data_IF_980992444010
#
_entry.id   IF_980992444010
#
_cell.length_a   1.000
_cell.length_b   1.000
_cell.length_c   1.000
_cell.angle_alpha   90.00
_cell.angle_beta   90.00
_cell.angle_gamma   90.00
#
_symmetry.space_group_name_H-M   'P 1'
#
loop_
_entity.id
_entity.type
_entity.pdbx_description
1 polymer ?
#
# COMPACT_ATOMS: atom_id res chain seq x y z
N UNK A 1 -19.45 32.21 -0.99
CA UNK A 1 -20.05 30.88 -0.66
C UNK A 1 -20.22 29.70 -1.53
N UNK A 2 -20.60 30.51 -2.81
CA UNK A 2 -20.54 28.83 -4.01
C UNK A 2 -19.35 28.36 -4.74
N UNK A 3 -18.47 28.90 -4.50
CA UNK A 3 -17.72 27.94 -4.94
C UNK A 3 -16.84 26.71 -4.32
N UNK A 4 -17.12 26.01 -2.50
CA UNK A 4 -16.71 24.98 -2.63
C UNK A 4 -17.36 24.04 -2.90
N UNK A 5 -18.17 23.74 -3.36
CA UNK A 5 -19.63 22.64 -4.26
C UNK A 5 -18.54 22.43 -5.27
N UNK A 6 -18.41 23.58 -5.80
CA UNK A 6 -17.63 23.19 -7.62
C UNK A 6 -16.38 22.58 -7.18
N UNK A 7 -15.55 22.52 -6.46
CA UNK A 7 -14.37 21.75 -6.26
C UNK A 7 -14.31 20.04 -5.91
N UNK A 8 -15.44 19.23 -5.30
CA UNK A 8 -15.82 18.07 -5.62
C UNK A 8 -16.11 17.96 -6.73
N UNK A 9 -17.12 18.40 -7.38
CA UNK A 9 -17.17 18.16 -9.44
C UNK A 9 -15.69 18.23 -10.11
N UNK A 10 -14.93 19.34 -9.52
CA UNK A 10 -13.67 19.30 -10.36
C UNK A 10 -12.53 18.56 -10.53
N UNK A 11 -12.43 17.91 -9.09
CA UNK A 11 -11.98 16.95 -8.67
C UNK A 11 -11.86 15.61 -9.09
N UNK A 12 -13.46 15.48 -9.27
CA UNK A 12 -13.91 13.77 -10.26
C UNK A 12 -14.03 14.16 -11.96
N UNK A 13 -13.55 15.31 -12.52
CA UNK A 13 -14.07 15.25 -13.77
C UNK A 13 -12.69 15.43 -14.69
N UNK A 14 -11.72 16.07 -14.26
CA UNK A 14 -10.82 16.01 -15.23
C UNK A 14 -9.07 15.95 -14.74
N UNK A 15 -8.79 14.78 -15.66
CA UNK A 15 -7.29 14.37 -16.14
C UNK A 15 -6.59 15.55 -16.75
N UNK A 16 -6.63 17.00 -16.68
CA UNK A 16 -6.39 18.43 -17.60
C UNK A 16 -6.14 19.33 -17.48
N UNK A 17 -5.94 19.52 -15.97
CA UNK A 17 -6.17 21.12 -15.51
C UNK A 17 -5.11 20.80 -13.94
N UNK A 18 -3.91 20.38 -13.51
CA UNK A 18 -3.40 20.73 -12.90
C UNK A 18 -3.03 22.23 -12.09
N UNK A 19 -2.76 23.14 -13.23
CA UNK A 19 -2.88 24.27 -13.01
C UNK A 19 -4.34 24.89 -12.27
N UNK A 20 -5.08 24.48 -12.77
CA UNK A 20 -6.76 24.93 -12.04
C UNK A 20 -6.48 24.72 -10.31
N UNK A 21 -6.33 23.29 -10.54
CA UNK A 21 -6.39 22.61 -8.98
C UNK A 21 -5.10 23.23 -7.79
N UNK A 22 -4.16 23.52 -8.68
CA UNK A 22 -3.00 24.72 -7.95
C UNK A 22 -3.79 25.79 -7.64
N UNK A 23 -3.91 26.14 -8.78
CA UNK A 23 -4.66 27.39 -7.75
C UNK A 23 -5.74 27.86 -6.98
N UNK A 24 -7.00 26.62 -7.14
CA UNK A 24 -7.89 27.06 -6.39
C UNK A 24 -7.55 26.35 -4.83
N UNK A 25 -6.64 25.46 -4.54
CA UNK A 25 -5.61 25.07 -3.43
C UNK A 25 -5.12 26.15 -2.88
N UNK A 26 -4.83 27.77 -3.75
CA UNK A 26 -4.09 28.54 -3.31
C UNK A 26 -5.34 29.20 -3.11
N UNK A 27 -6.54 29.89 -3.31
CA UNK A 27 -7.89 30.24 -3.43
C UNK A 27 -7.77 30.28 -1.43
N UNK A 28 -7.81 29.08 -2.17
CA UNK A 28 -8.58 28.28 -0.31
C UNK A 28 -7.46 28.68 0.82
N UNK A 29 -6.18 28.30 0.36
CA UNK A 29 -5.25 29.34 1.60
C UNK A 29 -5.27 30.43 1.79
N UNK A 30 -5.56 30.99 0.79
CA UNK A 30 -6.02 32.90 0.84
C UNK A 30 -7.04 32.69 2.02
N UNK A 31 -7.78 32.66 1.86
CA UNK A 31 -9.39 32.61 2.54
C UNK A 31 -9.17 32.28 4.13
N UNK A 32 -8.42 31.15 4.36
CA UNK A 32 -7.80 30.25 5.49
C UNK A 32 -6.79 31.32 6.31
N UNK A 33 -5.92 32.02 5.30
CA UNK A 33 -5.41 32.99 6.15
C UNK A 33 -5.87 34.29 6.36
N UNK A 34 -6.82 34.74 5.83
CA UNK A 34 -7.25 36.16 6.37
C UNK A 34 -8.62 35.58 7.29
N UNK A 35 -8.48 34.42 8.02
CA UNK A 35 -10.02 34.34 8.49
C UNK A 35 -8.99 34.28 10.13
N UNK A 36 -9.46 35.19 11.10
CA UNK A 36 -9.68 35.67 12.41
C UNK A 36 -10.19 34.57 13.33
N UNK A 37 -10.99 33.28 13.08
CA UNK A 37 -11.24 32.37 13.43
C UNK A 37 -12.19 31.17 12.31
N UNK A 38 -10.96 30.19 12.48
CA UNK A 38 -11.53 28.90 11.72
C UNK A 38 -13.09 28.05 12.45
N UNK A 39 -13.74 28.08 11.50
CA UNK A 39 -14.91 27.34 12.50
C UNK A 39 -14.85 25.67 12.17
N UNK A 40 -15.56 25.08 12.86
CA UNK A 40 -15.58 23.71 12.43
C UNK A 40 -16.72 23.37 11.13
N UNK A 41 -17.39 23.82 10.47
CA UNK A 41 -17.98 23.85 9.97
C UNK A 41 -17.44 24.62 8.41
N UNK A 42 -16.30 25.31 8.32
CA UNK A 42 -15.29 25.51 7.30
C UNK A 42 -14.55 24.17 7.11
N UNK A 43 -13.64 23.74 8.02
CA UNK A 43 -13.10 22.80 8.37
C UNK A 43 -13.84 21.39 7.62
N UNK A 44 -14.87 21.45 7.96
CA UNK A 44 -16.05 19.86 7.40
C UNK A 44 -16.15 20.10 6.13
N UNK A 45 -15.84 21.56 5.35
CA UNK A 45 -16.08 21.37 3.96
C UNK A 45 -14.94 21.59 3.38
N UNK A 46 -13.40 21.19 4.21
CA UNK A 46 -12.34 20.91 3.59
C UNK A 46 -11.96 19.85 3.92
N UNK A 47 -13.00 18.87 4.34
CA UNK A 47 -12.44 17.19 4.82
C UNK A 47 -12.64 16.64 3.57
N UNK A 48 -13.60 16.79 2.65
CA UNK A 48 -13.53 15.96 0.89
C UNK A 48 -12.12 16.19 0.44
N UNK A 49 -11.44 17.30 0.36
CA UNK A 49 -10.06 17.73 -0.06
C UNK A 49 -9.04 16.97 0.94
N UNK A 50 -8.96 17.13 1.66
CA UNK A 50 -8.17 16.49 2.87
C UNK A 50 -7.80 15.11 3.15
N UNK A 51 -8.91 14.19 2.86
CA UNK A 51 -9.51 13.28 2.24
C UNK A 51 -8.93 12.15 1.08
N UNK A 52 -9.04 13.07 0.10
CA UNK A 52 -8.90 12.61 -1.34
C UNK A 52 -7.13 12.63 -0.65
N UNK A 53 -6.40 13.51 -0.86
CA UNK A 53 -5.11 14.36 -0.45
C UNK A 53 -3.84 13.28 0.66
N UNK A 54 -5.06 13.05 1.66
CA UNK A 54 -4.24 12.34 3.35
C UNK A 54 -5.03 10.66 3.08
N UNK A 55 -5.62 10.28 2.49
CA UNK A 55 -6.32 8.93 2.67
C UNK A 55 -5.48 8.39 1.87
N UNK A 56 -4.54 7.12 2.40
CA UNK A 56 -3.76 6.12 1.54
C UNK A 56 -2.61 6.68 1.03
N UNK A 57 -2.07 7.86 1.37
CA UNK A 57 -1.07 8.76 0.71
C UNK A 57 0.19 8.04 0.48
N UNK A 58 0.64 7.65 -0.89
CA UNK A 58 1.95 7.32 -1.19
C UNK A 58 2.80 8.03 -2.03
N UNK A 59 4.23 7.66 -1.56
CA UNK A 59 5.50 8.35 -2.20
C UNK A 59 5.35 9.35 -3.36
N UNK A 60 4.82 8.07 -4.38
CA UNK A 60 4.42 8.41 -5.58
C UNK A 60 3.90 9.07 -6.22
N UNK A 61 2.63 9.41 -5.48
CA UNK A 61 1.68 10.16 -5.72
C UNK A 61 1.94 11.67 -4.72
N UNK A 62 2.84 11.43 -3.78
CA UNK A 62 3.30 12.93 -3.01
C UNK A 62 4.22 13.30 -4.33
N UNK A 63 5.12 12.55 -5.07
CA UNK A 63 6.23 13.36 -6.23
C UNK A 63 5.36 13.59 -7.39
N UNK A 64 4.52 13.02 -7.79
CA UNK A 64 4.12 13.61 -8.89
C UNK A 64 3.46 14.50 -9.00
N UNK A 65 2.56 15.13 -7.63
CA UNK A 65 1.61 15.58 -7.22
C UNK A 65 2.17 16.96 -6.21
N UNK A 66 3.49 17.19 -6.47
CA UNK A 66 4.36 18.00 -5.49
C UNK A 66 3.98 19.32 -5.20
N UNK A 67 3.48 20.01 -6.28
CA UNK A 67 2.89 21.50 -6.05
C UNK A 67 1.54 21.58 -5.12
N UNK A 68 0.62 20.37 -5.64
CA UNK A 68 -0.27 20.27 -4.88
C UNK A 68 -0.58 19.77 -3.57
N UNK A 69 0.84 18.64 -3.09
CA UNK A 69 0.96 18.68 -2.07
C UNK A 69 1.69 19.67 -0.89
N UNK A 70 2.20 20.89 -1.44
CA UNK A 70 2.70 21.80 -0.89
C UNK A 70 1.79 22.62 -0.57
N UNK A 71 0.59 22.88 -1.40
CA UNK A 71 -1.02 23.93 -0.80
C UNK A 71 -1.42 23.16 0.49
N UNK A 72 -1.10 21.39 0.24
CA UNK A 72 -2.03 20.73 1.39
C UNK A 72 -1.11 20.73 2.58
N UNK A 73 0.22 21.04 2.57
CA UNK A 73 0.95 21.52 3.77
C UNK A 73 0.79 22.61 4.41
N UNK A 74 0.79 23.09 3.34
CA UNK A 74 0.30 25.01 4.23
C UNK A 74 -1.10 24.67 4.95
N UNK A 75 -2.13 24.05 4.28
CA UNK A 75 -3.45 23.94 4.99
C UNK A 75 -3.24 23.12 6.04
N UNK A 76 -2.18 22.27 5.94
CA UNK A 76 -2.20 21.55 7.27
C UNK A 76 -1.44 21.89 8.20
N UNK A 77 -0.80 23.40 7.85
CA UNK A 77 -0.06 23.65 8.94
C UNK A 77 -0.98 24.72 9.74
N UNK A 78 -2.00 24.72 9.24
CA UNK A 78 -3.09 25.94 10.01
C UNK A 78 -3.62 25.71 10.91
N UNK A 79 -4.35 24.07 10.50
CA UNK A 79 -5.23 23.18 11.31
C UNK A 79 -4.66 22.37 11.88
N UNK A 80 -3.65 22.89 12.26
CA UNK A 80 -2.87 21.97 13.34
C UNK A 80 -3.28 21.86 14.87
N UNK A 81 -3.98 22.78 15.31
CA UNK A 81 -4.73 22.69 16.60
C UNK A 81 -6.11 21.90 16.43
N UNK A 82 -6.61 21.61 15.60
CA UNK A 82 -7.81 21.09 15.19
C UNK A 82 -7.19 19.51 14.81
N UNK A 83 -6.19 18.89 14.51
CA UNK A 83 -6.16 17.59 14.11
C UNK A 83 -6.66 16.27 15.18
N UNK A 84 -6.76 16.45 16.59
CA UNK A 84 -7.14 16.04 17.37
C UNK A 84 -9.15 15.62 17.37
N UNK A 85 -9.50 16.95 16.84
CA UNK A 85 -11.07 17.09 17.12
C UNK A 85 -11.50 16.92 15.41
N UNK A 86 -10.96 16.38 14.51
CA UNK A 86 -11.57 16.22 13.09
C UNK A 86 -11.46 14.88 12.64
N UNK A 87 -12.26 13.95 12.31
CA UNK A 87 -12.62 12.89 12.22
C UNK A 87 -13.06 12.91 10.39
N UNK A 88 -12.76 11.79 9.97
CA UNK A 88 -12.33 11.91 8.43
C UNK A 88 -12.87 10.37 8.57
N UNK A 89 -14.10 9.86 7.73
CA UNK A 89 -14.55 8.32 7.63
C UNK A 89 -13.99 6.93 8.56
N UNK A 90 -14.11 7.59 10.21
CA UNK A 90 -13.47 6.81 10.92
C UNK A 90 -11.78 6.91 11.41
N UNK A 91 -11.63 7.85 10.57
CA UNK A 91 -9.79 8.30 11.28
C UNK A 91 -9.87 9.72 11.53
N UNK A 92 -9.46 9.96 12.70
CA UNK A 92 -9.03 11.55 12.78
C UNK A 92 -7.81 12.25 12.05
N UNK A 93 -7.77 13.68 11.88
CA UNK A 93 -7.04 14.03 10.74
C UNK A 93 -5.55 14.08 11.71
N UNK A 94 -5.67 13.96 12.73
CA UNK A 94 -3.89 13.34 13.47
C UNK A 94 -3.48 11.93 12.72
N UNK A 95 -3.90 11.07 12.44
CA UNK A 95 -4.04 9.38 11.84
C UNK A 95 -3.70 10.14 10.39
N UNK A 96 -4.02 10.49 10.07
CA UNK A 96 -3.69 10.56 8.69
C UNK A 96 -2.66 11.65 8.30
N UNK A 97 -2.48 12.68 8.86
CA UNK A 97 -0.93 13.41 9.17
C UNK A 97 -0.18 12.89 9.28
N UNK A 98 -0.12 11.92 10.63
CA UNK A 98 0.91 11.31 11.25
C UNK A 98 1.04 10.01 10.29
N UNK A 99 0.54 9.45 9.41
CA UNK A 99 0.79 8.19 8.26
C UNK A 99 1.48 9.27 7.42
N UNK A 100 1.14 10.74 6.82
CA UNK A 100 1.79 11.09 5.61
C UNK A 100 3.77 11.24 6.15
N UNK A 101 3.37 12.00 7.39
CA UNK A 101 4.87 12.45 8.44
C UNK A 101 5.76 11.27 7.94
N UNK A 102 5.43 9.70 8.61
CA UNK A 102 6.14 8.35 8.35
C UNK A 102 6.40 8.32 6.81
N UNK A 103 5.34 7.96 5.84
CA UNK A 103 5.43 7.83 4.64
C UNK A 103 6.53 8.71 4.32
N UNK A 104 6.49 9.87 4.32
CA UNK A 104 7.83 11.04 3.60
C UNK A 104 8.90 10.51 4.48
N UNK A 105 9.41 9.95 5.83
CA UNK A 105 10.32 10.08 7.05
C UNK A 105 11.11 8.85 6.28
N UNK A 106 10.27 7.73 5.50
CA UNK A 106 10.53 6.50 5.23
C UNK A 106 11.31 6.40 3.70
N UNK A 107 10.91 7.32 3.09
CA UNK A 107 10.89 7.88 2.03
C UNK A 107 12.52 8.20 1.94
N UNK A 108 12.46 9.38 2.93
CA UNK A 108 13.91 10.25 2.92
C UNK A 108 14.98 9.29 3.28
N UNK A 109 14.85 8.25 4.28
CA UNK A 109 16.08 7.88 4.22
C UNK A 109 16.58 6.83 3.46
N UNK A 110 15.93 6.77 2.39
CA UNK A 110 16.21 5.92 0.69
C UNK A 110 16.85 6.56 0.18
N UNK A 111 16.51 8.42 -0.20
CA UNK A 111 17.14 9.19 -1.20
C UNK A 111 18.69 9.67 -0.74
N UNK A 112 19.15 9.30 -1.87
CA UNK A 112 20.18 9.99 -2.11
C UNK A 112 20.63 11.39 -3.34
N UNK A 113 19.14 11.29 -3.97
CA UNK A 113 19.05 12.29 -4.70
C UNK A 113 18.89 14.00 -4.43
N UNK A 114 19.52 14.44 -5.42
CA UNK A 114 19.97 16.30 -5.25
C UNK A 114 18.59 17.09 -5.74
N UNK A 115 17.39 16.58 -5.73
CA UNK A 115 16.45 17.44 -5.98
C UNK A 115 15.29 17.99 -5.24
N UNK A 116 16.14 19.39 -4.91
CA UNK A 116 15.77 20.28 -3.89
C UNK A 116 14.71 20.70 -3.16
N UNK A 117 13.60 20.82 -4.84
CA UNK A 117 12.36 21.33 -4.58
C UNK A 117 11.71 19.67 -4.06
N UNK A 118 11.60 18.79 -4.49
CA UNK A 118 11.04 17.74 -3.60
C UNK A 118 11.27 17.67 -2.31
N UNK A 119 12.86 18.16 -1.55
CA UNK A 119 13.26 17.82 -0.19
C UNK A 119 12.72 18.97 0.39
N UNK A 120 12.13 20.35 -0.30
CA UNK A 120 11.82 21.16 0.65
C UNK A 120 10.21 20.49 0.73
N UNK A 121 9.42 20.64 0.01
CA UNK A 121 8.13 20.04 0.49
C UNK A 121 8.30 19.33 1.77
N UNK A 122 9.14 17.56 1.55
CA UNK A 122 9.48 16.86 2.43
C UNK A 122 9.75 16.93 3.64
N UNK A 123 10.59 18.23 3.98
CA UNK A 123 11.01 18.72 4.69
C UNK A 123 9.62 19.60 5.96
N UNK A 124 9.11 20.36 4.91
CA UNK A 124 8.20 21.20 5.29
C UNK A 124 6.70 20.16 5.76
N UNK A 125 6.50 19.11 5.65
CA UNK A 125 5.57 17.75 6.00
C UNK A 125 6.42 17.34 6.90
N UNK A 126 7.70 17.06 7.19
CA UNK A 126 8.34 16.58 8.77
C UNK A 126 8.35 17.68 10.03
N UNK A 127 8.16 18.47 9.01
CA UNK A 127 8.03 20.03 10.31
C UNK A 127 6.37 20.05 11.17
N UNK A 128 5.78 19.37 10.50
CA UNK A 128 4.21 19.10 10.57
C UNK A 128 4.23 18.34 12.44
N UNK A 129 3.80 19.23 13.29
CA UNK A 129 3.71 18.49 14.86
C UNK A 129 2.31 17.92 14.52
N UNK A 130 2.29 17.07 15.29
CA UNK A 130 1.22 16.06 15.46
C UNK A 130 1.60 15.15 16.88
N UNK A 131 0.45 15.92 18.08
CA UNK A 131 0.26 15.11 19.41
C UNK A 131 -0.54 13.85 18.99
N UNK A 132 -0.06 12.77 19.07
CA UNK A 132 -1.29 11.34 18.92
C UNK A 132 -0.95 11.14 20.25
N UNK A 133 -2.53 10.75 20.66
CA UNK A 133 -2.93 10.40 22.12
C UNK A 133 -1.73 9.27 22.28
N UNK A 134 -1.18 9.14 22.64
CA UNK A 134 0.01 7.85 23.17
C UNK A 134 -0.89 6.61 24.23
N UNK A 135 -2.27 6.07 23.71
CA UNK A 135 -2.59 5.17 24.37
C UNK A 135 -3.16 4.31 23.78
N UNK A 136 -2.28 2.71 23.63
CA UNK A 136 -2.51 1.39 23.25
C UNK A 136 -1.46 0.99 22.15
N UNK A 137 -0.82 2.02 21.03
CA UNK A 137 -0.32 1.32 19.80
C UNK A 137 1.05 0.74 20.04
N UNK A 138 1.90 1.32 21.50
CA UNK A 138 3.48 0.68 21.83
C UNK A 138 3.13 -0.38 21.98
N UNK A 139 2.46 -1.03 23.26
CA UNK A 139 2.86 -2.50 23.35
C UNK A 139 3.00 -3.88 22.47
N UNK A 140 1.67 -3.56 21.28
CA UNK A 140 1.86 -4.17 20.77
C UNK A 140 2.64 -4.33 19.40
N UNK A 141 3.57 -3.07 18.72
CA UNK A 141 4.60 -2.72 18.18
C UNK A 141 6.11 -4.05 18.34
N UNK A 142 6.40 -3.89 19.72
CA UNK A 142 7.43 -4.58 20.28
C UNK A 142 7.45 -6.09 19.99
N UNK A 143 6.38 -7.08 20.25
CA UNK A 143 6.15 -8.05 19.78
C UNK A 143 6.18 -8.61 18.25
N UNK A 144 5.80 -7.68 17.11
CA UNK A 144 5.91 -7.78 16.17
C UNK A 144 7.28 -7.61 15.23
N UNK A 145 8.36 -6.66 16.39
CA UNK A 145 9.71 -6.61 15.67
C UNK A 145 10.52 -7.43 15.64
N UNK A 146 10.10 -8.85 16.21
CA UNK A 146 10.62 -10.17 16.16
C UNK A 146 10.78 -10.89 14.55
N UNK A 147 9.82 -9.96 13.82
CA UNK A 147 9.83 -10.44 12.45
C UNK A 147 10.91 -9.58 11.83
N UNK A 148 11.29 -8.43 11.99
CA UNK A 148 12.41 -7.42 11.53
C UNK A 148 13.58 -8.20 11.04
N UNK A 149 13.93 -9.00 11.72
CA UNK A 149 15.30 -10.18 11.58
C UNK A 149 15.40 -10.56 10.39
N UNK A 150 13.76 -11.83 10.49
CA UNK A 150 13.54 -11.92 9.12
C UNK A 150 12.96 -12.14 8.49
N UNK A 151 12.96 -10.42 7.40
CA UNK A 151 12.51 -9.54 6.75
C UNK A 151 13.52 -10.19 5.58
N UNK A 152 14.20 -10.79 5.41
CA UNK A 152 15.26 -10.60 4.23
C UNK A 152 16.47 -11.66 4.60
N UNK A 153 16.27 -12.46 3.93
CA UNK A 153 17.32 -14.02 3.47
C UNK A 153 17.54 -14.69 2.48
N UNK A 154 17.98 -15.37 2.18
CA UNK A 154 18.37 -16.42 1.68
C UNK A 154 17.58 -17.52 2.03
N UNK A 155 17.35 -18.48 1.14
CA UNK A 155 16.91 -20.02 1.24
C UNK A 155 16.92 -20.92 0.13
N UNK A 156 16.49 -22.04 -0.03
CA UNK A 156 15.84 -22.67 -1.09
C UNK A 156 14.62 -22.77 -1.62
N UNK A 157 14.24 -23.05 -2.66
CA UNK A 157 13.18 -23.22 -3.01
C UNK A 157 12.69 -24.51 -3.52
N UNK A 158 12.02 -24.88 -2.84
CA UNK A 158 10.74 -26.48 -3.00
C UNK A 158 10.35 -26.13 -4.34
N UNK A 159 9.85 -25.34 -4.68
CA UNK A 159 9.02 -24.57 -5.99
C UNK A 159 8.84 -23.10 -6.14
N UNK A 160 9.17 -23.05 -8.06
CA UNK A 160 9.49 -21.96 -8.50
C UNK A 160 8.81 -21.54 -9.75
N UNK A 161 7.63 -20.77 -9.64
CA UNK A 161 6.67 -21.11 -10.34
C UNK A 161 6.81 -20.31 -12.31
N UNK A 162 7.69 -19.45 -12.17
CA UNK A 162 8.55 -19.04 -13.41
C UNK A 162 9.34 -19.69 -14.03
N UNK A 163 9.49 -20.24 -15.33
CA UNK A 163 10.34 -21.44 -15.72
C UNK A 163 11.53 -20.40 -16.34
N UNK A 164 12.53 -20.84 -16.22
CA UNK A 164 13.57 -20.04 -16.58
C UNK A 164 14.31 -20.95 -17.78
N UNK A 165 14.36 -19.87 -18.61
CA UNK A 165 15.19 -20.33 -19.79
C UNK A 165 16.90 -20.59 -19.56
N UNK A 166 17.57 -21.70 -19.53
CA UNK A 166 19.01 -21.65 -19.21
C UNK A 166 19.76 -20.81 -19.66
N UNK A 167 19.88 -20.09 -19.24
CA UNK A 167 21.17 -18.83 -19.43
C UNK A 167 22.09 -18.69 -18.39
N UNK A 168 23.44 -18.56 -18.67
CA UNK A 168 24.65 -18.35 -17.37
C UNK A 168 24.54 -17.11 -17.32
N UNK A 169 23.75 -16.41 -15.65
CA UNK A 169 24.02 -15.25 -15.28
C UNK A 169 25.66 -14.69 -14.99
N UNK A 170 25.38 -13.13 -15.85
CA UNK A 170 26.48 -12.37 -15.97
C UNK A 170 27.52 -11.68 -15.11
N UNK A 171 28.29 -11.84 -14.48
CA UNK A 171 28.97 -10.80 -13.60
C UNK A 171 29.02 -9.61 -13.41
N UNK A 172 28.12 -8.81 -14.18
CA UNK A 172 27.73 -7.95 -14.16
C UNK A 172 25.98 -7.40 -14.10
N UNK A 173 25.42 -8.45 -13.94
CA UNK A 173 23.72 -8.46 -13.60
C UNK A 173 24.08 -8.85 -12.13
N UNK A 174 24.77 -10.10 -11.67
CA UNK A 174 25.33 -10.07 -10.44
C UNK A 174 25.51 -8.66 -9.97
N UNK A 175 26.76 -8.28 -9.72
CA UNK A 175 26.99 -7.35 -9.12
C UNK A 175 25.73 -5.94 -8.75
N UNK A 176 24.98 -5.84 -9.92
CA UNK A 176 23.64 -5.23 -9.97
C UNK A 176 22.62 -5.49 -8.81
N UNK A 177 22.62 -6.97 -8.89
CA UNK A 177 21.35 -7.50 -7.97
C UNK A 177 21.78 -7.65 -6.84
N UNK A 178 23.42 -8.16 -5.96
CA UNK A 178 24.24 -7.84 -4.84
C UNK A 178 23.87 -6.54 -4.33
N UNK A 179 23.75 -5.34 -5.06
CA UNK A 179 23.61 -4.23 -4.86
C UNK A 179 22.38 -3.89 -4.40
N UNK A 180 21.12 -3.77 -4.62
CA UNK A 180 19.98 -3.90 -4.83
C UNK A 180 19.70 -4.58 -3.40
N UNK A 181 20.25 -6.21 -3.39
CA UNK A 181 19.94 -6.64 -2.25
C UNK A 181 20.37 -6.16 -1.14
N UNK A 182 21.67 -5.63 -1.05
CA UNK A 182 22.08 -4.57 0.12
C UNK A 182 21.61 -3.17 0.40
N UNK A 183 20.48 -3.22 -0.52
CA UNK A 183 19.52 -1.75 -0.22
C UNK A 183 18.51 -2.16 0.23
N UNK A 184 17.66 -3.34 -0.06
CA UNK A 184 16.46 -3.78 0.32
C UNK A 184 16.54 -4.30 1.64
N UNK A 185 17.84 -4.92 2.09
CA UNK A 185 17.87 -5.37 3.85
C UNK A 185 17.50 -3.61 4.72
N UNK A 186 17.96 -2.63 4.17
CA UNK A 186 17.31 -1.26 5.02
C UNK A 186 16.21 -0.74 4.61
N UNK A 187 15.41 -1.04 3.51
CA UNK A 187 14.57 -0.18 3.24
C UNK A 187 13.53 -1.15 2.48
N UNK A 188 12.77 -2.31 2.79
CA UNK A 188 11.84 -3.05 2.78
C UNK A 188 11.45 -2.60 3.74
N UNK A 189 9.63 -2.21 2.79
CA UNK A 189 8.70 -2.04 4.23
C UNK A 189 8.68 -2.41 5.21
N UNK A 190 8.44 -1.99 6.40
CA UNK A 190 8.16 -3.28 7.43
C UNK A 190 7.61 -2.18 8.90
N UNK A 191 6.18 -2.89 8.78
CA UNK A 191 5.88 -2.04 10.15
C UNK A 191 4.25 -2.89 10.56
N UNK A 192 4.04 -3.41 11.90
CA UNK A 192 2.78 -3.62 12.41
C UNK A 192 1.02 -3.73 11.51
N UNK A 193 1.17 -2.39 10.40
CA UNK A 193 0.10 -2.85 9.47
C UNK A 193 -0.08 -3.55 8.28
N UNK A 194 1.81 -3.25 7.37
CA UNK A 194 1.82 -3.82 6.28
C UNK A 194 3.34 -4.15 6.31
N UNK A 195 4.01 -5.36 5.69
CA UNK A 195 5.16 -5.72 5.78
C UNK A 195 5.63 -6.22 4.41
N UNK A 196 6.62 -6.03 4.19
CA UNK A 196 7.09 -6.61 2.80
C UNK A 196 8.41 -8.09 3.65
N UNK A 197 8.07 -9.39 3.31
CA UNK A 197 9.10 -10.37 3.65
C UNK A 197 9.65 -11.11 2.47
N UNK A 198 10.89 -10.91 1.97
CA UNK A 198 11.76 -11.22 1.11
C UNK A 198 13.04 -12.26 1.00
N UNK A 199 12.89 -13.25 0.01
CA UNK A 199 13.44 -14.62 -0.35
C UNK A 199 14.50 -14.72 -1.42
N UNK A 200 15.86 -15.14 -1.67
CA UNK A 200 15.83 -15.58 -2.37
C UNK A 200 17.02 -16.88 -2.27
N UNK A 201 16.63 -17.20 -4.00
CA UNK A 201 17.46 -18.11 -3.78
C UNK A 201 19.20 -18.27 -3.67
N UNK A 202 19.94 -18.84 -3.13
CA UNK A 202 21.26 -19.11 -2.85
C UNK A 202 22.16 -19.56 -4.21
N UNK A 203 21.78 -20.60 -4.56
CA UNK A 203 21.95 -21.33 -6.25
C UNK A 203 21.62 -20.33 -7.11
N UNK A 204 21.10 -19.24 -7.26
CA UNK A 204 20.43 -18.50 -8.45
C UNK A 204 19.90 -17.75 -7.67
N UNK A 205 20.46 -16.01 -7.67
CA UNK A 205 20.21 -14.97 -6.96
C UNK A 205 19.26 -14.42 -7.36
N UNK A 206 19.17 -14.52 -9.11
CA UNK A 206 17.93 -14.13 -9.90
C UNK A 206 16.39 -14.76 -9.73
N UNK A 207 16.12 -15.62 -9.04
CA UNK A 207 15.42 -16.41 -8.48
C UNK A 207 14.55 -15.49 -6.92
N UNK A 208 13.97 -14.87 -7.15
CA UNK A 208 13.10 -14.49 -5.59
C UNK A 208 11.85 -14.82 -5.80
N UNK A 209 11.76 -15.02 -4.23
CA UNK A 209 9.44 -15.11 -3.95
C UNK A 209 9.84 -14.18 -2.61
N UNK A 210 8.68 -13.22 -2.40
CA UNK A 210 8.08 -12.08 -1.82
C UNK A 210 6.87 -12.63 -0.97
N UNK A 211 6.88 -12.20 0.09
CA UNK A 211 5.34 -11.78 0.68
C UNK A 211 5.29 -10.60 0.96
N UNK A 212 3.73 -10.21 1.06
CA UNK A 212 3.22 -8.91 1.31
C UNK A 212 1.92 -9.24 2.11
N UNK A 213 2.24 -8.68 3.34
CA UNK A 213 1.15 -8.44 4.15
C UNK A 213 0.35 -7.31 4.00
N UNK A 214 -0.94 -7.85 3.73
CA UNK A 214 -1.91 -7.11 3.13
C UNK A 214 -1.91 -5.83 3.95
N UNK A 215 -2.11 -4.38 3.49
CA UNK A 215 -2.11 -3.17 4.58
C UNK A 215 -3.62 -3.35 4.73
N UNK A 216 -3.57 -2.28 6.42
CA UNK A 216 -4.43 -1.82 7.40
C UNK A 216 -5.40 -1.46 6.56
N UNK A 217 -6.84 -1.36 6.83
CA UNK A 217 -7.81 -0.73 6.05
C UNK A 217 -8.54 -0.65 4.79
N UNK A 218 -7.88 -2.33 4.39
CA UNK A 218 -7.95 -2.39 3.13
C UNK A 218 -8.73 -3.92 3.16
N UNK A 219 -9.53 -4.08 1.91
CA UNK A 219 -10.09 -5.68 1.89
C UNK A 219 -8.96 -6.57 1.91
N UNK A 220 -7.59 -6.31 2.02
CA UNK A 220 -6.24 -7.59 1.67
C UNK A 220 -5.71 -7.24 3.30
N UNK A 221 -6.45 -6.67 4.24
CA UNK A 221 -6.15 -6.44 5.57
C UNK A 221 -5.30 -8.18 6.26
N UNK A 222 -4.52 -7.57 6.80
CA UNK A 222 -3.12 -8.67 7.35
C UNK A 222 -3.29 -10.28 6.55
N UNK A 223 -3.78 -10.20 5.21
CA UNK A 223 -3.39 -11.66 4.16
C UNK A 223 -2.01 -11.50 4.13
N UNK A 224 -1.94 -12.69 3.74
CA UNK A 224 -0.60 -13.51 3.19
C UNK A 224 -0.19 -13.60 1.57
N UNK A 225 0.25 -12.39 1.05
CA UNK A 225 0.03 -12.36 -0.90
C UNK A 225 1.66 -12.76 -1.35
N UNK A 226 1.57 -13.43 -1.87
CA UNK A 226 3.07 -14.45 -2.07
C UNK A 226 2.92 -14.53 -3.57
N UNK A 227 4.46 -14.14 -4.03
CA UNK A 227 4.63 -14.20 -5.32
C UNK A 227 6.19 -14.36 -5.66
N UNK A 228 6.56 -15.33 -6.80
CA UNK A 228 7.75 -15.43 -7.45
C UNK A 228 8.13 -14.40 -8.26
N UNK A 229 9.20 -13.70 -8.18
CA UNK A 229 10.17 -13.15 -8.99
C UNK A 229 11.24 -13.72 -9.88
N UNK A 230 11.54 -13.32 -11.44
CA UNK A 230 12.85 -13.59 -11.98
C UNK A 230 13.30 -12.66 -11.86
N UNK A 231 14.59 -12.57 -12.46
CA UNK A 231 15.16 -11.30 -13.08
C UNK A 231 15.95 -11.90 -14.32
N UNK A 232 16.00 -11.25 -15.32
CA UNK A 232 16.22 -12.10 -16.73
C UNK A 232 17.52 -11.71 -16.28
N UNK A 233 18.58 -12.59 -17.27
CA UNK A 233 19.51 -12.49 -17.82
C UNK A 233 19.67 -10.98 -18.46
N UNK A 234 19.42 -10.31 -18.98
CA UNK A 234 19.68 -9.27 -19.47
C UNK A 234 18.95 -8.07 -18.54
N UNK A 235 18.59 -8.50 -17.18
CA UNK A 235 18.63 -7.53 -15.97
C UNK A 235 19.44 -6.00 -15.65
N UNK A 236 19.77 -5.31 -15.26
CA UNK A 236 18.10 -4.23 -15.08
C UNK A 236 17.58 -3.72 -16.66
N UNK A 237 18.33 -4.26 -17.78
CA UNK A 237 17.66 -3.39 -19.42
C UNK A 237 16.47 -4.33 -19.32
N UNK A 238 15.88 -5.35 -19.00
CA UNK A 238 15.04 -5.83 -19.30
C UNK A 238 14.26 -6.19 -17.81
N UNK A 239 12.63 -5.77 -17.78
CA UNK A 239 11.99 -5.67 -16.34
C UNK A 239 11.90 -7.26 -15.52
N UNK A 240 11.83 -7.09 -14.23
CA UNK A 240 11.60 -8.79 -13.48
C UNK A 240 10.12 -9.35 -14.44
N UNK A 241 10.32 -10.18 -14.32
CA UNK A 241 8.84 -11.54 -14.54
C UNK A 241 8.39 -11.61 -13.14
N UNK A 242 7.51 -11.82 -12.84
CA UNK A 242 6.34 -11.80 -11.51
C UNK A 242 5.20 -12.41 -11.69
N UNK A 243 4.87 -13.38 -10.88
CA UNK A 243 3.91 -14.36 -10.56
C UNK A 243 3.35 -14.27 -9.14
N UNK A 244 1.91 -14.28 -9.41
CA UNK A 244 1.17 -14.10 -7.87
C UNK A 244 0.58 -15.74 -7.56
N UNK A 245 1.01 -16.23 -6.23
CA UNK A 245 0.72 -17.52 -6.16
C UNK A 245 -0.24 -17.58 -5.33
N UNK A 246 -0.87 -16.32 -4.45
CA UNK A 246 -2.16 -17.01 -3.89
C UNK A 246 -3.34 -16.71 -4.43
N UNK A 247 -3.01 -17.41 -5.27
CA UNK A 247 -4.72 -17.27 -6.54
C UNK A 247 -5.74 -18.24 -6.21
N UNK A 248 -5.84 -18.70 -4.80
CA UNK A 248 -7.22 -19.83 -4.58
C UNK A 248 -7.41 -21.00 -5.31
N UNK A 249 -5.87 -21.41 -5.51
CA UNK A 249 -5.78 -22.34 -6.68
C UNK A 249 -6.13 -22.31 -8.29
N UNK A 250 -6.01 -21.03 -8.76
CA UNK A 250 -5.85 -20.46 -10.00
C UNK A 250 -7.85 -20.13 -9.82
N UNK A 251 -8.62 -19.66 -8.73
CA UNK A 251 -9.72 -19.66 -8.91
C UNK A 251 -9.97 -18.34 -8.44
N UNK A 252 -9.43 -17.58 -7.64
CA UNK A 252 -9.72 -16.27 -6.96
C UNK A 252 -8.85 -15.03 -7.91
N UNK A 253 -9.63 -14.20 -8.57
CA UNK A 253 -8.95 -13.01 -9.22
C UNK A 253 -9.07 -11.67 -8.28
N UNK A 254 -8.15 -11.24 -7.36
CA UNK A 254 -7.80 -10.92 -5.82
C UNK A 254 -8.13 -9.06 -6.19
N UNK A 255 -7.44 -8.89 -7.80
CA UNK A 255 -7.83 -7.54 -7.87
C UNK A 255 -8.29 -7.42 -9.63
N UNK A 256 -8.49 -6.35 -9.98
CA UNK A 256 -8.71 -6.38 -11.66
C UNK A 256 -6.43 -6.45 -12.27
N UNK A 257 -5.73 -6.33 -11.25
CA UNK A 257 -4.37 -6.51 -11.63
C UNK A 257 -3.54 -7.79 -11.07
N UNK A 258 -4.38 -8.65 -10.31
CA UNK A 258 -3.94 -9.78 -9.67
C UNK A 258 -4.52 -11.11 -10.33
N UNK A 259 -4.43 -11.62 -11.19
CA UNK A 259 -5.43 -12.56 -12.03
C UNK A 259 -5.58 -13.84 -11.46
N UNK A 260 -6.08 -14.87 -11.83
CA UNK A 260 -6.33 -16.29 -10.95
C UNK A 260 -5.80 -17.01 -11.78
N UNK A 261 -4.74 -16.74 -13.03
CA UNK A 261 -3.77 -17.75 -13.38
C UNK A 261 -2.24 -16.98 -12.74
N UNK A 262 -2.36 -16.16 -12.17
CA UNK A 262 -0.80 -15.55 -11.88
C UNK A 262 -0.15 -14.25 -12.49
N UNK A 263 -0.77 -13.84 -13.81
CA UNK A 263 -0.22 -12.60 -13.93
C UNK A 263 -0.74 -11.26 -12.61
N UNK A 264 0.14 -11.07 -12.99
CA UNK A 264 0.35 -9.57 -12.05
C UNK A 264 0.87 -8.06 -13.26
N UNK A 265 -0.17 -7.04 -13.33
CA UNK A 265 -0.17 -6.29 -14.01
C UNK A 265 -0.07 -4.90 -13.48
N UNK A 266 1.45 -4.62 -13.92
CA UNK A 266 1.98 -3.42 -13.30
C UNK A 266 2.21 -2.73 -14.67
N UNK A 267 2.85 -1.26 -14.49
CA UNK A 267 3.58 -0.74 -15.62
C UNK A 267 5.25 -0.90 -15.81
N UNK A 268 5.65 -0.90 -14.41
CA UNK A 268 7.12 -1.40 -14.22
C UNK A 268 6.93 -2.68 -14.86
N UNK A 269 6.46 -3.77 -15.06
CA UNK A 269 6.38 -5.08 -15.53
C UNK A 269 5.95 -5.13 -17.12
N UNK A 270 6.16 -4.04 -18.00
CA UNK A 270 5.26 -3.77 -18.83
C UNK A 270 4.07 -4.82 -19.34
N UNK A 271 3.01 -4.72 -18.07
CA UNK A 271 1.91 -5.73 -18.42
C UNK A 271 0.59 -4.22 -18.25
N UNK A 272 0.95 -3.52 -17.83
CA UNK A 272 0.26 -2.47 -17.79
C UNK A 272 0.11 -0.67 -18.53
N UNK A 273 -0.35 -0.43 -18.69
CA UNK A 273 0.16 1.49 -19.01
C UNK A 273 0.56 2.08 -17.87
N UNK A 274 1.00 3.11 -18.33
CA UNK A 274 2.15 3.78 -17.41
C UNK A 274 3.45 3.66 -17.59
N UNK A 275 4.49 4.49 -16.41
CA UNK A 275 5.78 4.23 -16.59
C UNK A 275 6.30 3.29 -16.39
N UNK A 276 7.32 2.97 -18.11
CA UNK A 276 7.99 1.79 -18.30
C UNK A 276 9.12 1.60 -17.08
N UNK A 277 9.33 0.35 -17.50
CA UNK A 277 11.00 -0.12 -16.57
C UNK A 277 11.79 0.14 -17.63
N UNK A 278 13.54 1.24 -17.04
CA UNK A 278 14.48 1.21 -17.56
C UNK A 278 15.50 0.54 -16.35
N UNK A 279 16.75 1.12 -17.00
CA UNK A 279 17.85 0.73 -16.22
C UNK A 279 18.35 0.85 -14.86
N UNK A 280 17.76 2.20 -14.85
CA UNK A 280 17.82 2.67 -13.56
C UNK A 280 16.06 2.09 -12.08
N UNK A 281 15.11 1.41 -12.87
CA UNK A 281 13.88 0.99 -12.00
C UNK A 281 14.98 -0.43 -11.07
N UNK A 282 14.13 0.06 -10.01
CA UNK A 282 15.02 -1.60 -8.85
C UNK A 282 13.65 -2.31 -8.57
N UNK A 283 14.51 -2.94 -8.00
CA UNK A 283 13.44 -4.55 -7.60
C UNK A 283 12.18 -3.65 -6.30
N UNK A 284 13.00 -3.14 -5.39
CA UNK A 284 12.04 -2.00 -4.07
C UNK A 284 11.01 -2.06 -5.19
N UNK A 285 10.71 -0.54 -6.28
CA UNK A 285 10.06 0.00 -7.00
C UNK A 285 8.73 -1.01 -7.32
N UNK A 286 9.24 -2.02 -7.74
CA UNK A 286 8.05 -3.61 -7.66
C UNK A 286 7.41 -3.87 -6.98
N UNK A 287 8.14 -4.32 -5.87
CA UNK A 287 7.75 -4.31 -4.64
C UNK A 287 6.45 -3.01 -4.08
N UNK A 288 7.12 -1.99 -4.02
CA UNK A 288 6.32 -1.27 -3.11
C UNK A 288 4.83 -0.46 -4.23
N UNK A 289 5.15 -0.92 -5.52
CA UNK A 289 4.30 -0.73 -6.57
C UNK A 289 3.01 -1.78 -6.05
N UNK A 290 3.14 -2.82 -6.18
CA UNK A 290 2.17 -4.00 -5.49
C UNK A 290 1.60 -3.55 -4.60
N UNK A 291 2.13 -3.25 -3.45
CA UNK A 291 1.73 -3.19 -1.74
C UNK A 291 0.90 -1.99 -2.10
N UNK A 292 1.45 -0.84 -2.49
CA UNK A 292 0.84 0.57 -2.77
C UNK A 292 -0.42 0.94 -3.78
N UNK A 293 -0.09 0.24 -4.48
CA UNK A 293 -0.79 1.11 -5.93
C UNK A 293 -2.32 -0.23 -6.58
N UNK A 294 -1.83 -1.80 -5.85
CA UNK A 294 -2.60 -2.67 -5.81
C UNK A 294 -3.71 -3.30 -5.10
N UNK A 295 -2.85 -3.53 -3.63
CA UNK A 295 -3.11 -3.79 -2.42
C UNK A 295 -4.01 -2.68 -1.59
N UNK A 296 -5.08 -2.33 -2.26
CA UNK A 296 -5.89 -0.50 -1.91
C UNK A 296 -7.44 -0.95 -1.77
N UNK A 297 -7.55 0.23 -0.74
CA UNK A 297 -8.68 0.38 -0.22
C UNK A 297 -10.17 0.37 -1.23
N UNK A 298 -9.83 0.42 -2.34
CA UNK A 298 -10.71 0.19 -4.02
C UNK A 298 -10.53 -0.13 -4.45
N UNK A 299 -10.15 -1.26 -4.33
CA UNK A 299 -9.30 -2.04 -5.76
C UNK A 299 -10.17 -1.92 -7.05
N UNK A 300 -11.75 -2.01 -6.75
CA UNK A 300 -12.74 -2.17 -7.93
C UNK A 300 -12.35 -1.31 -9.48
N UNK A 301 -11.73 0.07 -8.84
CA UNK A 301 -11.26 1.30 -9.43
C UNK A 301 -9.57 0.81 -10.46
N UNK A 302 -8.91 -0.36 -9.97
CA UNK A 302 -7.75 -0.06 -10.93
C UNK A 302 -8.33 -1.10 -12.19
N UNK A 303 -9.31 -1.19 -12.59
CA UNK A 303 -10.16 -1.91 -13.84
C UNK A 303 -10.19 -0.43 -14.94
N UNK A 304 -9.44 -0.31 -15.87
CA UNK A 304 -9.89 0.64 -16.68
C UNK A 304 -10.73 1.32 -17.00
N UNK A 305 -11.36 2.25 -16.89
CA UNK A 305 -12.65 3.08 -17.29
C UNK A 305 -13.26 3.44 -15.80
N UNK A 306 -13.04 2.88 -14.71
CA UNK A 306 -13.82 2.49 -14.02
C UNK A 306 -13.77 3.94 -12.60
N UNK A 307 -12.16 4.04 -13.17
CA UNK A 307 -11.97 5.38 -12.37
C UNK A 307 -12.93 6.91 -12.70
N UNK A 308 -13.95 6.88 -13.56
CA UNK A 308 -14.66 7.86 -13.17
C UNK A 308 -15.79 8.05 -13.00
N UNK A 309 -16.10 6.50 -12.38
CA UNK A 309 -17.20 6.67 -11.17
C UNK A 309 -16.86 6.51 -9.61
N UNK A 310 -15.56 6.81 -9.33
CA UNK A 310 -15.01 7.14 -8.18
C UNK A 310 -15.74 8.44 -7.68
N UNK A 311 -16.44 8.48 -6.41
CA UNK A 311 -16.95 8.99 -5.28
C UNK A 311 -18.13 9.42 -5.74
N UNK A 312 -18.56 8.44 -6.87
CA UNK A 312 -20.14 8.68 -7.21
C UNK A 312 -21.16 7.75 -6.56
N UNK A 313 -22.21 7.58 -6.08
CA UNK A 313 -22.78 7.00 -5.25
C UNK A 313 -22.91 5.52 -5.91
N UNK A 314 -23.32 5.17 -7.03
CA UNK A 314 -23.08 4.00 -8.06
C UNK A 314 -21.73 3.49 -7.64
N UNK A 315 -20.82 4.12 -8.26
CA UNK A 315 -19.51 3.30 -8.01
C UNK A 315 -19.18 3.49 -6.91
N UNK A 316 -19.03 3.90 -5.98
CA UNK A 316 -19.00 3.41 -4.35
C UNK A 316 -19.59 2.17 -4.13
N UNK A 317 -20.85 1.93 -4.42
CA UNK A 317 -21.73 1.06 -4.11
C UNK A 317 -21.39 -0.37 -4.79
N UNK A 318 -20.64 -0.31 -5.91
CA UNK A 318 -19.97 -1.19 -6.77
C UNK A 318 -18.81 -1.87 -5.87
N UNK A 319 -17.93 -0.76 -6.04
CA UNK A 319 -16.60 -0.82 -4.46
C UNK A 319 -17.02 -1.45 -3.84
N UNK A 320 -17.64 -0.99 -3.25
CA UNK A 320 -18.19 -2.04 -1.76
C UNK A 320 -18.60 -3.34 -1.69
N UNK A 321 -19.19 -3.85 -3.01
CA UNK A 321 -19.42 -5.15 -3.20
C UNK A 321 -18.30 -5.82 -3.66
N UNK A 322 -17.64 -5.09 -4.79
CA UNK A 322 -16.51 -5.95 -5.04
C UNK A 322 -15.41 -6.27 -3.84
N UNK A 323 -15.25 -5.06 -2.67
CA UNK A 323 -14.38 -5.16 -1.28
C UNK A 323 -15.21 -6.68 -0.61
N UNK A 324 -16.44 -6.79 -0.84
CA UNK A 324 -17.18 -7.95 0.17
C UNK A 324 -16.38 -9.24 -0.61
N UNK A 325 -16.13 -9.53 -1.91
CA UNK A 325 -15.64 -10.88 -2.44
C UNK A 325 -14.07 -11.06 -1.91
N UNK A 326 -13.60 -9.72 -2.45
CA UNK A 326 -12.41 -8.85 -1.79
C UNK A 326 -11.66 -9.90 -0.24
N UNK A 327 -12.97 -9.58 0.88
CA UNK A 327 -12.60 -9.87 2.02
C UNK A 327 -13.15 -11.31 2.04
N UNK A 328 -13.74 -11.69 1.31
CA UNK A 328 -14.16 -13.29 1.60
C UNK A 328 -13.29 -14.20 1.51
N UNK A 329 -12.69 -13.88 0.28
CA UNK A 329 -11.75 -14.47 -0.36
C UNK A 329 -10.28 -14.71 -0.03
N UNK A 330 -9.82 -12.84 0.87
CA UNK A 330 -8.64 -12.77 2.40
C UNK A 330 -8.94 -13.64 3.33
N UNK A 331 -10.00 -13.24 3.67
CA UNK A 331 -10.32 -14.76 4.59
C UNK A 331 -9.49 -16.17 4.53
N UNK A 332 -10.52 -16.95 3.68
CA UNK A 332 -10.16 -17.94 3.08
C UNK A 332 -8.87 -18.11 2.62
N UNK A 333 -8.03 -17.28 1.44
CA UNK A 333 -6.73 -17.60 0.71
C UNK A 333 -5.49 -17.54 1.31
N UNK A 334 -6.09 -15.78 1.60
CA UNK A 334 -4.55 -15.36 2.05
C UNK A 334 -4.50 -15.50 4.04
N UNK A 335 -5.64 -15.95 4.27
CA UNK A 335 -5.63 -16.06 5.64
C UNK A 335 -5.64 -17.82 6.11
N UNK A 336 -6.66 -18.35 5.80
CA UNK A 336 -7.13 -19.76 6.49
C UNK A 336 -6.07 -20.42 5.68
N UNK A 337 -6.14 -20.46 4.01
CA UNK A 337 -5.20 -21.26 3.48
C UNK A 337 -3.69 -21.04 4.02
N UNK A 338 -2.88 -20.23 3.92
CA UNK A 338 -1.83 -20.10 4.38
C UNK A 338 -1.67 -20.32 6.01
N UNK A 339 -2.27 -20.28 6.66
CA UNK A 339 -2.19 -20.90 8.00
C UNK A 339 -2.13 -22.69 8.26
N UNK A 340 -2.90 -23.39 7.41
CA UNK A 340 -3.21 -24.58 6.92
C UNK A 340 -2.16 -25.07 5.97
N UNK A 341 -1.76 -24.36 5.10
CA UNK A 341 -0.62 -24.83 3.93
C UNK A 341 0.24 -23.95 4.01
N UNK A 342 0.73 -23.57 4.70
CA UNK A 342 2.46 -22.49 4.32
C UNK A 342 3.70 -22.86 3.31
N UNK A 343 3.24 -21.61 2.88
CA UNK A 343 4.56 -22.03 1.59
C UNK A 343 5.95 -22.03 2.51
N UNK A 344 6.97 -23.12 2.37
CA UNK A 344 7.99 -23.47 3.38
C UNK A 344 8.68 -22.13 3.95
N UNK A 345 8.87 -21.23 2.26
CA UNK A 345 9.97 -20.13 2.30
C UNK A 345 9.51 -19.02 3.84
N UNK A 346 8.00 -19.29 3.57
CA UNK A 346 7.83 -18.12 4.28
C UNK A 346 6.31 -18.92 6.05
N UNK A 347 7.09 -19.89 5.85
CA UNK A 347 5.74 -20.64 7.22
C UNK A 347 6.00 -20.40 8.69
N UNK A 348 7.58 -19.79 9.04
CA UNK A 348 7.60 -19.32 10.35
C UNK A 348 7.14 -17.83 10.45
N UNK A 349 7.20 -17.45 9.20
CA UNK A 349 6.84 -15.80 9.24
C UNK A 349 5.68 -15.93 9.27
N UNK A 350 4.66 -16.73 8.42
CA UNK A 350 2.88 -17.11 8.81
C UNK A 350 2.87 -17.14 9.87
N UNK A 351 3.13 -18.11 10.32
CA UNK A 351 2.96 -18.82 11.56
C UNK A 351 2.96 -17.54 13.13
N UNK A 352 4.48 -16.65 12.80
CA UNK A 352 4.44 -15.63 14.00
C UNK A 352 3.14 -14.45 13.62
N UNK A 353 3.42 -14.25 12.36
CA UNK A 353 2.56 -13.12 12.11
C UNK A 353 0.99 -13.05 12.58
N UNK A 354 0.61 -14.22 12.48
CA UNK A 354 -1.19 -14.65 12.63
C UNK A 354 -1.14 -15.10 14.01
N UNK A 355 0.13 -15.72 14.98
CA UNK A 355 -0.17 -15.93 16.47
C UNK A 355 -0.32 -14.69 16.55
N UNK A 356 0.37 -13.92 15.98
CA UNK A 356 0.59 -12.08 17.03
C UNK A 356 -0.96 -11.83 16.63
N UNK A 357 -0.98 -11.18 15.19
CA UNK A 357 -2.40 -10.69 15.09
C UNK A 357 -3.90 -11.55 15.40
N UNK A 358 -3.58 -12.60 16.05
CA UNK A 358 -5.00 -13.55 16.16
C UNK A 358 -6.44 -12.76 16.32
N UNK A 359 -6.31 -11.76 17.61
CA UNK A 359 -7.56 -11.86 18.20
C UNK A 359 -7.77 -10.16 17.21
N UNK A 360 -7.07 -9.75 16.49
CA UNK A 360 -7.15 -8.97 15.49
C UNK A 360 -8.06 -9.16 14.72
N UNK A 361 -7.23 -10.17 13.65
CA UNK A 361 -8.02 -10.67 12.37
C UNK A 361 -9.63 -11.51 12.92
N UNK A 362 -9.73 -11.91 14.18
CA UNK A 362 -11.17 -12.45 14.51
C UNK A 362 -11.86 -11.32 14.69
N UNK A 363 -11.40 -10.15 14.86
CA UNK A 363 -12.68 -9.15 15.11
C UNK A 363 -12.64 -8.33 13.99
N UNK A 364 -11.74 -8.63 13.25
CA UNK A 364 -11.46 -8.11 11.90
C UNK A 364 -12.89 -8.67 10.70
N UNK A 365 -12.59 -9.97 10.86
CA UNK A 365 -13.46 -10.84 10.50
C UNK A 365 -14.79 -10.56 10.75
N UNK A 366 -14.99 -10.54 12.34
CA UNK A 366 -16.13 -10.58 12.99
C UNK A 366 -17.34 -9.15 12.51
N UNK A 367 -16.40 -7.52 12.57
CA UNK A 367 -16.72 -6.39 11.57
C UNK A 367 -17.35 -6.59 10.08
N UNK A 368 -16.25 -7.53 9.40
CA UNK A 368 -16.45 -7.85 7.95
C UNK A 368 -18.14 -8.79 7.73
N UNK A 369 -17.90 -10.13 8.56
CA UNK A 369 -19.38 -10.04 8.69
C UNK A 369 -20.88 -9.65 8.59
N UNK A 370 -20.70 -8.66 9.01
CA UNK A 370 -21.72 -7.88 9.38
C UNK A 370 -22.75 -7.11 8.67
N UNK A 371 -21.27 -6.79 7.51
CA UNK A 371 -21.96 -6.39 5.78
C UNK A 371 -21.89 -7.50 4.98
N UNK A 372 -21.12 -8.82 5.34
CA UNK A 372 -20.68 -9.87 4.47
C UNK A 372 -20.83 -11.15 4.74
N UNK A 373 -22.28 -11.50 4.32
CA UNK A 373 -22.40 -12.96 4.76
C UNK A 373 -21.90 -14.06 4.61
N UNK A 374 -20.62 -13.57 3.20
CA UNK A 374 -19.68 -14.67 2.62
C UNK A 374 -19.44 -15.12 3.85
N UNK A 375 -18.69 -14.35 4.69
CA UNK A 375 -17.60 -14.66 5.48
C UNK A 375 -18.19 -15.58 7.07
N UNK A 376 -19.70 -15.38 6.79
CA UNK A 376 -20.33 -16.36 8.11
C UNK A 376 -20.02 -17.90 8.15
N UNK A 377 -20.06 -18.40 7.01
CA UNK A 377 -19.27 -19.51 6.95
C UNK A 377 -18.28 -19.88 6.89
N UNK A 378 -17.22 -18.98 6.74
CA UNK A 378 -15.45 -19.14 6.97
C UNK A 378 -15.22 -18.89 8.44
N UNK A 379 -15.91 -18.25 9.67
CA UNK A 379 -15.66 -17.68 10.82
C UNK A 379 -15.38 -19.09 11.80
N UNK A 380 -15.89 -20.27 11.81
CA UNK A 380 -15.43 -21.21 12.17
C UNK A 380 -14.09 -21.67 11.66
N UNK A 381 -14.00 -22.26 10.45
CA UNK A 381 -12.94 -22.53 9.97
C UNK A 381 -11.51 -21.51 10.22
N UNK A 382 -12.05 -20.20 10.01
CA UNK A 382 -10.88 -19.23 10.81
C UNK A 382 -10.50 -19.50 12.26
N UNK A 383 -11.20 -19.76 13.18
CA UNK A 383 -11.35 -19.71 14.88
C UNK A 383 -10.21 -21.20 14.45
N UNK A 384 -11.13 -22.27 14.29
CA UNK A 384 -10.05 -23.74 14.25
C UNK A 384 -8.50 -23.77 13.82
N UNK A 385 -8.74 -22.55 12.49
CA UNK A 385 -7.35 -22.27 11.95
C UNK A 385 -5.88 -21.91 12.46
N UNK A 386 -7.06 -21.08 13.49
CA UNK A 386 -6.06 -19.86 14.45
C UNK A 386 -5.63 -20.33 15.67
N UNK A 387 -6.43 -21.46 16.24
CA UNK A 387 -6.16 -22.15 17.40
C UNK A 387 -5.40 -23.57 16.92
N UNK A 388 -4.89 -23.76 16.06
CA UNK A 388 -3.31 -24.81 15.74
C UNK A 388 -1.90 -23.62 15.78
N UNK A 389 -2.11 -22.61 15.96
CA UNK A 389 -0.79 -21.86 15.99
C UNK A 389 -0.45 -21.86 16.97
#
# INVERSE_FOLDING_TARGET
>A
MVKINNIEYQLSEKKNKTADIINHLKEINTKLLSCDNITLKMINRLASILDYYLYDVNILEITNKIEEYAQIVIMLTYLQEFYNQLEFKDRKLSTLVASLIKTVNEYMKMIKNNDNDIKDIFNSILALKVDLETNQVVAQNDNYDCLKEKQFSACDFNKFSIIQEETKNSLLNAKRILREFSSLQKSLPFNYETSIFFRYCEDSINKIKFLIIGPKDTPYQDGCYIFDMLLPTSYPLTNPRVNFLTTGKGTVRFNPNLYNNGKVCLSLLGTWQGETWNENSTILQVLVSIQSLILIDHPYFNEPGYQSSYGTSSGMETSRKYNEEVQSNNVRWAIIDNILNPVPEFADIIKTHFSIKKNEIIKLAEKWETTNNKISSQIKLLNDALDKL
#
